data_IF_945665949026
#
_entry.id   IF_945665949026
#
_cell.length_a   1.000
_cell.length_b   1.000
_cell.length_c   1.000
_cell.angle_alpha   90.00
_cell.angle_beta   90.00
_cell.angle_gamma   90.00
#
_symmetry.space_group_name_H-M   'P 1'
#
loop_
_entity.id
_entity.type
_entity.pdbx_description
1 polymer ?
#
# COMPACT_ATOMS: atom_id res chain seq x y z
N UNK A 1 51.52 -57.01 15.04
CA UNK A 1 51.29 -55.75 15.39
C UNK A 1 51.28 -54.91 13.95
N UNK A 2 50.19 -54.64 13.65
CA UNK A 2 50.38 -53.34 12.26
C UNK A 2 49.20 -52.63 12.70
N UNK A 3 49.59 -51.20 13.00
CA UNK A 3 48.73 -49.77 13.42
C UNK A 3 48.43 -49.82 12.07
N UNK A 4 47.05 -49.37 11.79
CA UNK A 4 46.45 -48.46 10.86
C UNK A 4 45.94 -47.35 11.15
N UNK A 5 46.26 -46.27 11.03
CA UNK A 5 46.05 -44.96 11.06
C UNK A 5 45.16 -44.44 9.80
N UNK A 6 43.40 -44.52 10.74
CA UNK A 6 42.68 -43.83 9.52
C UNK A 6 42.88 -41.98 9.48
N UNK A 7 43.01 -41.93 8.49
CA UNK A 7 42.91 -40.26 8.30
C UNK A 7 41.11 -40.00 7.63
N UNK A 8 40.99 -39.00 8.75
CA UNK A 8 39.72 -38.35 8.01
C UNK A 8 39.54 -37.75 7.44
N UNK A 9 38.90 -37.28 6.20
CA UNK A 9 39.25 -36.42 5.30
C UNK A 9 37.85 -36.04 5.95
N UNK A 10 37.98 -34.48 6.10
CA UNK A 10 37.01 -33.58 6.25
C UNK A 10 36.16 -32.68 5.07
N UNK A 11 35.47 -33.23 4.51
CA UNK A 11 35.24 -32.45 3.62
C UNK A 11 33.84 -31.20 4.22
N UNK A 12 34.86 -29.68 3.77
CA UNK A 12 33.82 -27.96 4.10
C UNK A 12 33.36 -28.60 2.89
N UNK A 13 31.91 -28.56 3.27
CA UNK A 13 30.84 -28.32 2.12
C UNK A 13 30.85 -26.44 2.32
N UNK A 14 31.39 -25.90 1.26
CA UNK A 14 31.37 -24.45 1.07
C UNK A 14 29.53 -24.53 0.29
N UNK A 15 28.67 -23.79 1.55
CA UNK A 15 28.06 -23.66 0.94
C UNK A 15 27.56 -22.22 -0.08
N UNK A 16 27.63 -22.05 -0.97
CA UNK A 16 27.38 -21.42 -2.44
C UNK A 16 26.01 -20.56 -2.24
N UNK A 17 25.86 -19.39 -1.06
CA UNK A 17 24.45 -19.33 -1.12
C UNK A 17 24.33 -18.49 -3.03
N UNK A 18 22.89 -19.25 -3.45
CA UNK A 18 22.63 -18.92 -4.43
C UNK A 18 22.40 -17.11 -4.45
N UNK A 19 22.60 -16.17 -5.05
CA UNK A 19 22.64 -14.99 -5.13
C UNK A 19 21.49 -15.40 -5.84
N UNK A 20 20.38 -14.82 -5.44
CA UNK A 20 19.03 -14.72 -6.44
C UNK A 20 18.75 -14.02 -7.60
N UNK A 21 19.00 -14.60 -8.67
CA UNK A 21 19.43 -14.00 -10.35
C UNK A 21 18.82 -13.05 -10.84
N UNK A 22 19.45 -11.83 -10.72
CA UNK A 22 18.52 -10.68 -11.05
C UNK A 22 18.49 -10.76 -12.50
N UNK A 23 16.66 -10.78 -12.68
CA UNK A 23 16.04 -10.64 -14.41
C UNK A 23 16.94 -10.08 -14.95
N UNK A 24 16.81 -10.25 -16.15
CA UNK A 24 17.32 -9.57 -17.64
C UNK A 24 16.76 -7.78 -17.61
N UNK A 25 17.15 -6.92 -17.39
CA UNK A 25 16.84 -5.83 -17.89
C UNK A 25 16.13 -5.84 -19.12
N UNK A 26 14.99 -4.50 -19.54
CA UNK A 26 14.15 -4.99 -20.93
C UNK A 26 14.50 -3.50 -20.88
N UNK A 27 14.55 -2.52 -19.88
CA UNK A 27 15.19 -1.43 -20.34
C UNK A 27 15.48 -0.20 -18.91
N UNK A 28 16.20 0.79 -19.57
CA UNK A 28 16.98 1.43 -18.33
C UNK A 28 16.38 2.97 -18.74
N UNK A 29 15.94 4.02 -17.86
CA UNK A 29 15.89 5.42 -17.66
C UNK A 29 16.56 5.87 -16.61
N UNK A 30 17.24 7.54 -16.89
CA UNK A 30 17.12 8.14 -16.14
C UNK A 30 16.42 9.33 -15.22
N UNK A 31 16.57 9.01 -13.64
CA UNK A 31 15.84 10.03 -12.94
C UNK A 31 16.95 10.79 -11.93
N UNK A 32 17.30 11.79 -12.40
CA UNK A 32 18.38 12.78 -12.22
C UNK A 32 19.61 11.93 -12.45
N UNK A 33 20.27 11.87 -11.04
CA UNK A 33 21.68 10.77 -11.76
C UNK A 33 21.26 9.52 -11.61
N UNK A 34 20.53 8.63 -10.82
CA UNK A 34 19.80 7.17 -10.74
C UNK A 34 19.89 6.85 -12.33
N UNK A 35 20.11 5.60 -12.43
CA UNK A 35 19.99 4.91 -13.82
C UNK A 35 18.66 3.90 -12.77
N UNK A 36 17.40 3.88 -13.47
CA UNK A 36 16.86 3.00 -13.39
C UNK A 36 16.27 1.61 -14.15
N UNK A 37 16.61 0.58 -13.40
CA UNK A 37 16.45 -0.47 -14.74
C UNK A 37 15.33 -0.97 -14.37
N UNK A 38 14.25 -1.43 -15.61
CA UNK A 38 13.36 -2.05 -16.02
C UNK A 38 12.94 -3.65 -16.09
N UNK A 39 12.81 -4.32 -15.03
CA UNK A 39 12.92 -5.80 -15.46
C UNK A 39 11.30 -5.97 -15.68
N UNK A 40 11.25 -7.73 -16.06
CA UNK A 40 9.67 -8.10 -16.01
C UNK A 40 10.06 -9.73 -14.40
N UNK A 41 8.96 -8.87 -13.32
CA UNK A 41 9.18 -10.06 -12.49
C UNK A 41 8.47 -11.35 -12.92
N UNK A 42 7.12 -11.16 -13.48
CA UNK A 42 6.58 -12.26 -13.71
C UNK A 42 5.19 -11.72 -15.10
N UNK A 43 4.92 -12.87 -15.98
CA UNK A 43 4.38 -12.82 -16.56
C UNK A 43 3.24 -13.51 -17.28
N UNK A 44 2.08 -13.20 -18.29
CA UNK A 44 0.91 -14.06 -18.53
C UNK A 44 -0.24 -13.78 -17.34
N UNK A 45 -0.17 -12.83 -16.99
CA UNK A 45 -0.83 -12.32 -15.81
C UNK A 45 -2.44 -12.14 -16.44
N UNK A 46 -3.75 -11.78 -15.77
CA UNK A 46 -5.07 -11.50 -16.34
C UNK A 46 -5.14 -10.05 -15.54
N UNK A 47 -4.86 -8.84 -16.15
CA UNK A 47 -5.40 -7.82 -16.01
C UNK A 47 -5.27 -7.85 -14.26
N UNK A 48 -4.27 -7.71 -13.74
CA UNK A 48 -3.56 -7.53 -12.01
C UNK A 48 -4.28 -6.11 -12.13
N UNK A 49 -5.24 -6.09 -10.87
CA UNK A 49 -6.12 -4.79 -10.75
C UNK A 49 -5.57 -4.34 -9.63
N UNK A 50 -4.83 -4.81 -8.35
CA UNK A 50 -4.38 -4.24 -7.24
C UNK A 50 -3.17 -5.04 -7.00
N UNK A 51 -1.93 -4.31 -6.75
CA UNK A 51 -0.91 -5.14 -5.84
C UNK A 51 -0.48 -4.56 -4.35
N UNK A 52 -0.28 -5.30 -3.43
CA UNK A 52 0.10 -4.49 -2.05
C UNK A 52 1.12 -5.57 -1.66
N UNK A 53 2.07 -4.37 -1.57
CA UNK A 53 3.04 -5.26 -0.66
C UNK A 53 2.60 -5.99 0.90
N UNK A 54 2.88 -6.67 1.00
CA UNK A 54 2.52 -7.80 2.44
C UNK A 54 3.59 -7.31 3.37
N UNK A 55 2.76 -7.34 4.89
CA UNK A 55 4.28 -7.57 5.91
C UNK A 55 4.60 -9.05 6.10
N UNK A 56 4.46 -9.95 5.26
CA UNK A 56 5.13 -11.15 4.68
C UNK A 56 6.09 -11.06 3.80
N UNK A 57 6.29 -9.82 3.27
CA UNK A 57 7.40 -9.65 2.11
C UNK A 57 7.22 -10.23 0.98
N UNK A 58 5.74 -10.54 0.80
CA UNK A 58 5.12 -11.07 -0.44
C UNK A 58 3.94 -9.70 -1.39
N UNK A 59 4.26 -9.68 -2.62
CA UNK A 59 3.48 -9.09 -3.33
C UNK A 59 2.28 -9.65 -3.43
N UNK A 60 1.04 -8.86 -3.10
CA UNK A 60 -0.64 -9.79 -2.68
C UNK A 60 -0.89 -9.04 -4.53
N UNK A 61 -1.81 -9.86 -4.65
CA UNK A 61 -2.29 -9.44 -6.29
C UNK A 61 -3.39 -9.84 -5.60
N UNK A 62 -4.53 -8.63 -6.97
CA UNK A 62 -5.93 -8.98 -7.38
C UNK A 62 -5.97 -9.18 -8.95
N UNK A 63 -6.22 -10.19 -9.62
CA UNK A 63 -6.78 -10.34 -11.04
C UNK A 63 -8.41 -9.79 -11.28
N UNK A 64 -8.63 -9.09 -11.73
CA UNK A 64 -9.57 -8.76 -12.12
C UNK A 64 -11.08 -10.00 -12.71
N UNK A 65 -10.46 -11.05 -13.50
CA UNK A 65 -11.77 -12.24 -13.14
C UNK A 65 -11.27 -13.02 -11.84
N UNK A 66 -11.13 -12.52 -10.98
CA UNK A 66 -11.64 -13.14 -9.40
C UNK A 66 -10.43 -13.89 -8.53
N UNK A 67 -9.61 -13.90 -9.18
CA UNK A 67 -8.13 -14.97 -8.68
C UNK A 67 -7.61 -13.61 -7.79
N UNK A 68 -6.94 -14.02 -6.68
CA UNK A 68 -5.86 -13.32 -5.46
C UNK A 68 -5.34 -13.86 -5.39
N UNK A 69 -3.89 -13.99 -5.45
CA UNK A 69 -2.47 -14.66 -5.10
C UNK A 69 -1.43 -13.64 -4.56
N UNK A 70 -0.51 -14.34 -4.31
CA UNK A 70 1.08 -13.81 -2.99
C UNK A 70 1.56 -14.15 -5.13
N UNK A 71 2.73 -13.14 -5.02
CA UNK A 71 3.60 -13.06 -5.71
C UNK A 71 5.00 -13.04 -4.74
N UNK A 72 5.95 -14.05 -5.20
CA UNK A 72 7.74 -14.45 -4.70
C UNK A 72 8.22 -12.32 -5.38
N UNK A 73 8.52 -11.45 -4.80
CA UNK A 73 9.01 -10.69 -5.63
C UNK A 73 10.76 -10.82 -5.69
N UNK A 74 11.50 -11.98 -5.14
CA UNK A 74 12.57 -12.30 -5.68
C UNK A 74 12.74 -13.26 -7.05
N UNK A 75 11.75 -14.20 -7.12
CA UNK A 75 11.53 -15.20 -8.29
C UNK A 75 10.37 -15.32 -8.80
N UNK A 76 9.58 -14.15 -9.03
CA UNK A 76 8.70 -14.03 -9.71
C UNK A 76 7.32 -15.43 -9.57
N UNK A 77 7.37 -16.26 -8.25
CA UNK A 77 6.61 -17.11 -8.33
C UNK A 77 5.42 -16.61 -7.91
N UNK A 78 3.96 -17.02 -8.91
CA UNK A 78 2.79 -16.89 -8.56
C UNK A 78 2.31 -17.98 -7.57
N UNK A 79 1.72 -17.98 -6.34
CA UNK A 79 1.29 -18.15 -5.77
C UNK A 79 -0.63 -18.15 -5.71
N UNK A 80 -1.60 -19.21 -6.21
CA UNK A 80 -2.82 -18.73 -6.06
C UNK A 80 -3.19 -19.09 -4.66
N UNK A 81 -4.65 -17.82 -4.00
CA UNK A 81 -4.67 -18.74 -2.72
C UNK A 81 -6.12 -18.46 -3.08
N UNK A 82 -7.08 -17.91 -3.82
CA UNK A 82 -8.37 -18.51 -4.18
C UNK A 82 -8.69 -17.78 -5.16
N UNK A 83 -9.65 -18.12 -5.50
CA UNK A 83 -10.92 -17.14 -7.20
C UNK A 83 -12.16 -17.34 -6.66
N UNK A 84 -12.67 -16.22 -6.18
CA UNK A 84 -13.91 -16.32 -5.83
C UNK A 84 -14.96 -16.26 -6.78
N UNK A 85 -15.68 -17.06 -6.38
CA UNK A 85 -16.89 -17.80 -7.85
C UNK A 85 -17.89 -16.50 -8.24
N UNK A 86 -18.34 -16.17 -7.32
CA UNK A 86 -19.53 -14.84 -7.70
C UNK A 86 -18.59 -13.39 -7.80
N UNK A 87 -17.36 -13.04 -8.54
CA UNK A 87 -17.33 -12.43 -9.07
C UNK A 87 -17.78 -11.95 -10.50
N UNK A 88 -18.33 -10.90 -10.80
CA UNK A 88 -19.23 -10.54 -12.16
C UNK A 88 -18.12 -9.76 -13.20
N UNK A 89 -17.61 -10.10 -14.24
CA UNK A 89 -16.69 -9.23 -14.73
C UNK A 89 -17.52 -8.71 -15.45
N UNK A 90 -17.77 -7.56 -16.23
CA UNK A 90 -18.01 -6.94 -17.28
C UNK A 90 -17.21 -5.24 -17.28
N UNK A 91 -16.72 -5.27 -18.35
CA UNK A 91 -16.12 -4.06 -19.03
C UNK A 91 -15.00 -3.72 -17.78
N UNK A 92 -14.98 -2.50 -17.19
CA UNK A 92 -13.85 -2.84 -16.02
C UNK A 92 -14.19 -3.22 -14.78
N UNK A 93 -15.57 -3.59 -14.69
CA UNK A 93 -15.85 -4.74 -13.47
C UNK A 93 -15.09 -5.72 -13.31
N UNK A 94 -15.10 -6.31 -12.09
CA UNK A 94 -14.68 -7.99 -11.53
C UNK A 94 -14.19 -7.48 -9.86
N UNK A 95 -12.90 -8.26 -9.56
CA UNK A 95 -12.47 -8.36 -8.61
C UNK A 95 -11.30 -7.17 -8.64
N UNK A 96 -11.75 -6.11 -7.95
CA UNK A 96 -10.91 -4.64 -7.87
C UNK A 96 -9.82 -3.91 -6.80
N UNK A 97 -10.40 -3.68 -5.99
CA UNK A 97 -9.40 -3.07 -4.78
C UNK A 97 -9.09 -4.09 -3.80
N UNK A 98 -7.79 -3.77 -3.03
CA UNK A 98 -7.58 -5.04 -1.92
C UNK A 98 -6.60 -4.33 -1.13
N UNK A 99 -6.56 -4.14 0.50
CA UNK A 99 -5.76 -4.41 1.15
C UNK A 99 -5.49 -4.78 2.22
N UNK A 100 -4.83 -4.94 3.36
CA UNK A 100 -4.03 -6.39 4.17
C UNK A 100 -4.47 -5.15 5.12
N UNK A 101 -4.83 -6.11 6.45
CA UNK A 101 -5.16 -5.58 8.07
C UNK A 101 -3.70 -5.23 8.39
N UNK A 102 -3.52 -3.80 9.25
CA UNK A 102 -2.22 -3.62 9.26
C UNK A 102 -1.70 -4.61 10.72
N UNK A 103 -2.50 -5.11 11.33
CA UNK A 103 -1.56 -6.31 12.10
C UNK A 103 -2.13 -7.97 11.82
N UNK A 104 -1.45 -7.87 9.89
CA UNK A 104 -1.54 -9.10 9.20
C UNK A 104 -1.30 -10.17 10.45
N UNK A 105 -0.25 -10.10 10.78
CA UNK A 105 0.87 -11.18 11.73
C UNK A 105 -0.31 -11.70 12.75
N UNK A 106 -0.98 -10.78 13.27
CA UNK A 106 -2.15 -11.26 14.48
C UNK A 106 -3.48 -11.56 13.80
N UNK A 107 -4.37 -10.68 12.99
CA UNK A 107 -5.01 -10.41 12.25
C UNK A 107 -5.10 -10.79 10.87
N UNK A 108 -4.88 -12.08 10.43
CA UNK A 108 -5.08 -12.09 9.00
C UNK A 108 -5.82 -12.01 8.27
N UNK A 109 -6.32 -10.90 7.96
CA UNK A 109 -7.35 -10.48 7.20
C UNK A 109 -7.20 -9.87 5.80
N UNK A 110 -7.93 -9.97 4.49
CA UNK A 110 -7.53 -9.35 3.43
C UNK A 110 -8.72 -8.71 3.26
N UNK A 111 -9.23 -7.08 2.71
CA UNK A 111 -9.91 -7.03 2.52
C UNK A 111 -10.31 -6.44 0.74
N UNK A 112 -11.20 -6.96 0.52
CA UNK A 112 -11.37 -7.23 -1.32
C UNK A 112 -12.49 -6.13 -1.79
N UNK A 113 -12.82 -5.44 -2.66
CA UNK A 113 -13.70 -5.12 -3.20
C UNK A 113 -14.01 -5.73 -4.90
N UNK A 114 -15.32 -5.74 -5.27
CA UNK A 114 -15.66 -6.69 -6.40
C UNK A 114 -17.45 -6.38 -6.47
N UNK A 115 -17.57 -6.44 -8.05
CA UNK A 115 -18.90 -6.64 -8.56
C UNK A 115 -19.17 -7.88 -8.83
N UNK A 116 -20.35 -7.98 -8.18
CA UNK A 116 -21.17 -9.40 -8.57
C UNK A 116 -22.41 -9.34 -8.95
N UNK A 117 -23.23 -10.32 -9.62
CA UNK A 117 -24.56 -10.47 -9.64
C UNK A 117 -25.47 -10.68 -9.24
N UNK A 118 -26.82 -10.03 -8.50
CA UNK A 118 -28.00 -10.82 -7.71
C UNK A 118 -28.98 -10.05 -8.87
N UNK A 119 -30.10 -9.39 -7.79
CA UNK A 119 -31.12 -8.36 -8.43
C UNK A 119 -30.19 -7.13 -9.43
N UNK A 120 -29.20 -7.70 -9.96
CA UNK A 120 -28.72 -6.64 -11.02
C UNK A 120 -27.15 -6.82 -10.94
N UNK A 121 -26.42 -5.43 -11.32
CA UNK A 121 -24.79 -5.29 -11.46
C UNK A 121 -24.96 -4.49 -9.93
N UNK A 122 -23.53 -4.83 -8.69
CA UNK A 122 -23.83 -4.53 -7.65
C UNK A 122 -22.43 -4.77 -7.33
N UNK A 123 -22.14 -3.54 -6.35
CA UNK A 123 -20.68 -3.86 -5.75
C UNK A 123 -20.18 -4.55 -4.23
N UNK A 124 -19.80 -5.09 -3.59
CA UNK A 124 -19.86 -5.12 -2.58
C UNK A 124 -18.22 -5.58 -1.81
N UNK A 125 -17.59 -4.84 -0.48
CA UNK A 125 -16.83 -4.82 0.12
C UNK A 125 -16.84 -6.36 1.07
N UNK A 126 -15.87 -7.33 0.96
CA UNK A 126 -15.75 -8.10 1.62
C UNK A 126 -14.16 -8.41 2.45
N UNK A 127 -14.22 -9.25 3.44
CA UNK A 127 -13.18 -9.66 4.75
C UNK A 127 -12.68 -10.69 4.26
N UNK A 128 -11.68 -11.35 3.84
CA UNK A 128 -11.16 -12.80 3.76
C UNK A 128 -10.21 -13.03 4.96
N UNK A 129 -10.26 -14.32 5.74
CA UNK A 129 -9.15 -14.58 6.69
C UNK A 129 -7.99 -15.68 5.62
N UNK A 130 -7.08 -15.31 5.76
CA UNK A 130 -6.05 -15.36 5.28
C UNK A 130 -5.22 -17.06 6.86
N UNK A 131 -5.13 -18.39 6.02
CA UNK A 131 -5.16 -18.85 6.96
C UNK A 131 -4.47 -20.31 6.13
N UNK A 132 -3.30 -21.22 6.40
CA UNK A 132 -2.42 -21.95 5.75
C UNK A 132 -2.40 -22.06 4.70
N UNK A 133 -1.99 -21.19 4.22
CA UNK A 133 -1.52 -20.88 2.60
C UNK A 133 -2.65 -20.75 1.86
N UNK A 134 -3.98 -20.41 1.95
CA UNK A 134 -5.34 -20.11 1.29
C UNK A 134 -5.99 -19.03 2.03
N UNK A 135 -6.74 -18.17 1.84
CA UNK A 135 -7.54 -17.41 1.83
C UNK A 135 -9.59 -18.36 1.66
N UNK A 136 -9.80 -17.70 3.06
CA UNK A 136 -11.00 -18.30 3.53
C UNK A 136 -12.26 -17.59 2.49
N UNK A 137 -13.90 -18.37 2.96
CA UNK A 137 -14.88 -17.42 2.72
C UNK A 137 -15.20 -16.43 2.95
N UNK A 138 -15.46 -15.51 2.17
CA UNK A 138 -15.64 -13.59 2.36
C UNK A 138 -17.02 -13.58 3.46
N UNK A 139 -16.67 -12.50 4.17
CA UNK A 139 -17.56 -12.25 5.06
C UNK A 139 -17.91 -10.90 4.48
N UNK A 140 -19.03 -10.37 4.49
CA UNK A 140 -19.49 -9.53 3.35
C UNK A 140 -19.83 -8.13 4.69
N UNK A 141 -18.75 -6.79 3.84
CA UNK A 141 -19.05 -5.90 5.48
C UNK A 141 -19.94 -5.04 4.69
N UNK A 142 -19.88 -4.70 3.53
CA UNK A 142 -20.81 -3.54 3.21
C UNK A 142 -21.24 -4.16 1.72
N UNK A 143 -22.15 -4.04 1.37
CA UNK A 143 -22.92 -5.01 0.22
C UNK A 143 -24.08 -4.24 -0.79
N UNK A 144 -24.60 -4.50 -1.56
CA UNK A 144 -26.05 -3.88 -2.43
C UNK A 144 -25.68 -2.33 -2.70
N UNK A 145 -24.01 -2.19 -3.53
CA UNK A 145 -23.54 -0.94 -3.90
C UNK A 145 -24.06 -0.91 -5.66
N UNK A 146 -24.80 0.00 -5.62
CA UNK A 146 -25.42 -0.25 -6.82
C UNK A 146 -24.22 0.35 -8.09
N UNK A 147 -24.07 -0.51 -9.07
CA UNK A 147 -23.29 -0.41 -10.05
C UNK A 147 -23.41 -0.96 -11.53
N UNK A 148 -22.56 -0.42 -12.40
CA UNK A 148 -22.48 -0.86 -13.68
C UNK A 148 -21.11 -1.16 -14.15
N UNK A 149 -21.25 -1.62 -15.44
CA UNK A 149 -19.57 -1.77 -16.01
C UNK A 149 -18.76 -1.20 -16.59
N UNK A 150 -18.70 -0.23 -15.70
CA UNK A 150 -17.80 0.99 -15.52
C UNK A 150 -17.95 1.73 -13.86
N UNK A 151 -17.07 2.70 -13.78
CA UNK A 151 -17.14 3.75 -12.97
C UNK A 151 -17.53 3.14 -11.46
N UNK A 152 -16.87 1.97 -11.04
CA UNK A 152 -16.80 1.13 -9.56
C UNK A 152 -15.86 2.21 -8.60
N UNK A 153 -14.63 2.91 -8.92
CA UNK A 153 -13.55 3.16 -8.44
C UNK A 153 -12.63 2.21 -7.65
N UNK A 154 -13.37 1.26 -5.93
CA UNK A 154 -13.13 0.24 -5.29
C UNK A 154 -11.77 0.42 -5.00
N UNK A 155 -10.74 1.59 -5.14
CA UNK A 155 -9.39 1.64 -4.41
C UNK A 155 -10.03 1.31 -2.84
N UNK A 156 -9.05 0.63 -1.94
CA UNK A 156 -9.18 0.89 -0.64
C UNK A 156 -7.88 1.29 0.16
N UNK A 157 -7.57 1.98 1.17
CA UNK A 157 -7.00 2.32 2.01
C UNK A 157 -6.88 2.27 3.50
N UNK A 158 -6.31 1.61 4.64
CA UNK A 158 -6.24 1.85 5.75
C UNK A 158 -5.72 2.48 6.38
N UNK A 159 -6.30 3.69 7.55
CA UNK A 159 -5.84 4.79 8.19
C UNK A 159 -5.32 4.21 9.41
N UNK A 160 -4.44 5.10 10.02
CA UNK A 160 -3.79 4.91 10.91
C UNK A 160 -4.94 4.64 12.54
N UNK A 161 -5.66 5.70 12.42
CA UNK A 161 -6.94 5.22 13.21
C UNK A 161 -7.43 3.46 12.90
N UNK A 162 -7.19 2.56 12.42
CA UNK A 162 -7.78 1.63 12.05
C UNK A 162 -8.98 1.81 11.47
N UNK A 163 -9.02 2.76 10.72
CA UNK A 163 -10.81 3.03 10.05
C UNK A 163 -10.11 2.31 8.21
N UNK A 164 -11.03 2.25 7.58
CA UNK A 164 -11.17 1.82 5.96
C UNK A 164 -11.52 3.15 4.95
N UNK A 165 -10.95 3.64 4.68
CA UNK A 165 -11.42 4.02 3.21
C UNK A 165 -11.54 3.43 1.84
N UNK A 166 -12.70 3.50 1.41
CA UNK A 166 -13.11 2.90 0.14
C UNK A 166 -13.79 3.79 -1.32
N UNK A 167 -12.81 3.89 -1.96
CA UNK A 167 -13.75 4.65 -3.31
C UNK A 167 -14.64 3.92 -3.99
N UNK A 168 -15.56 4.79 -4.67
CA UNK A 168 -17.16 3.80 -5.49
C UNK A 168 -16.73 5.15 -6.44
N UNK A 169 -17.04 4.70 -7.64
CA UNK A 169 -17.66 5.71 -9.15
C UNK A 169 -19.20 6.28 -8.89
N UNK A 170 -19.37 7.07 -9.34
CA UNK A 170 -20.72 7.34 -9.58
C UNK A 170 -21.52 6.25 -10.47
N UNK A 171 -21.19 5.13 -10.71
CA UNK A 171 -21.89 4.09 -11.75
C UNK A 171 -22.75 4.53 -12.96
N UNK A 172 -22.38 5.73 -13.63
CA UNK A 172 -22.96 6.69 -14.35
C UNK A 172 -24.03 7.29 -13.97
N UNK A 173 -24.90 7.40 -12.83
CA UNK A 173 -25.86 7.85 -11.98
C UNK A 173 -25.14 9.57 -11.34
N UNK A 174 -24.82 10.48 -12.37
CA UNK A 174 -23.79 11.90 -11.99
C UNK A 174 -24.76 11.98 -10.97
N UNK A 175 -25.91 12.22 -10.90
CA UNK A 175 -26.63 12.91 -9.51
C UNK A 175 -26.52 12.03 -8.06
N UNK A 176 -25.77 11.15 -8.35
CA UNK A 176 -25.33 10.03 -7.26
C UNK A 176 -24.75 11.04 -6.55
N UNK A 177 -23.38 11.52 -7.31
CA UNK A 177 -22.11 12.09 -7.09
C UNK A 177 -22.47 13.00 -5.26
N UNK A 178 -23.42 13.76 -6.10
CA UNK A 178 -23.60 15.01 -5.05
C UNK A 178 -24.51 14.58 -3.60
N UNK A 179 -25.54 13.54 -4.31
CA UNK A 179 -26.19 12.85 -3.73
C UNK A 179 -25.78 11.92 -2.35
N UNK A 180 -26.03 12.90 -0.78
CA UNK A 180 -24.80 12.71 0.47
C UNK A 180 -25.84 11.13 0.55
N UNK A 181 -26.86 10.86 0.65
CA UNK A 181 -27.32 9.51 0.80
C UNK A 181 -27.16 8.67 -0.16
N UNK A 182 -26.90 8.36 -1.19
CA UNK A 182 -26.07 7.86 -2.03
C UNK A 182 -24.65 7.44 -2.32
N UNK A 183 -24.27 5.54 -1.65
CA UNK A 183 -23.01 5.17 -1.69
C UNK A 183 -21.95 5.75 -3.13
N UNK A 184 -22.50 6.08 -3.88
CA UNK A 184 -21.75 6.40 -5.07
C UNK A 184 -21.28 7.54 -5.79
N UNK A 185 -19.96 7.88 -6.44
CA UNK A 185 -19.43 8.79 -6.44
C UNK A 185 -18.68 9.53 -5.26
N UNK A 186 -18.27 8.42 -4.29
CA UNK A 186 -18.04 8.77 -2.84
C UNK A 186 -16.17 8.39 -2.73
N UNK A 187 -16.03 8.83 -1.16
CA UNK A 187 -14.92 8.07 -0.65
C UNK A 187 -15.94 7.83 0.68
N UNK A 188 -15.63 6.57 0.93
CA UNK A 188 -16.70 6.07 1.72
C UNK A 188 -15.73 5.75 3.28
N UNK A 189 -15.23 6.24 4.48
CA UNK A 189 -15.15 5.37 5.47
C UNK A 189 -15.63 4.47 6.73
N UNK A 190 -15.61 3.59 6.93
CA UNK A 190 -15.76 2.52 7.60
C UNK A 190 -14.68 1.91 8.48
N UNK A 191 -15.45 1.26 9.61
CA UNK A 191 -14.60 0.94 10.64
C UNK A 191 -13.92 -0.53 9.69
N UNK A 192 -12.82 -1.17 10.60
CA UNK A 192 -12.89 -2.91 9.44
C UNK A 192 -13.44 -3.90 9.99
N UNK A 193 -14.22 -3.69 10.71
CA UNK A 193 -15.78 -4.63 10.96
C UNK A 193 -17.13 -4.27 10.20
N UNK A 194 -17.05 -3.41 9.13
CA UNK A 194 -17.95 -3.06 8.18
C UNK A 194 -18.80 -2.24 8.86
N UNK A 195 -18.84 -1.46 10.04
CA UNK A 195 -19.46 -0.72 11.09
C UNK A 195 -19.62 0.81 10.53
N UNK A 196 -20.20 1.78 10.93
CA UNK A 196 -19.50 3.60 10.25
C UNK A 196 -19.04 3.76 11.73
N UNK A 197 -17.66 4.48 11.63
CA UNK A 197 -17.08 5.26 12.58
C UNK A 197 -17.81 6.26 13.31
N UNK A 198 -17.90 6.30 14.77
CA UNK A 198 -18.86 7.45 14.96
C UNK A 198 -18.61 9.02 14.89
N UNK A 199 -16.95 8.69 14.54
CA UNK A 199 -16.32 10.46 14.01
C UNK A 199 -16.64 10.34 12.83
N UNK A 200 -17.24 9.88 11.84
CA UNK A 200 -17.22 10.13 10.77
C UNK A 200 -18.17 11.95 10.35
N UNK A 201 -18.09 12.68 9.21
CA UNK A 201 -18.21 14.09 9.09
C UNK A 201 -19.52 13.95 8.93
N UNK A 202 -20.87 13.42 8.52
CA UNK A 202 -22.07 13.22 8.44
C UNK A 202 -22.55 11.79 9.64
N UNK A 203 -22.68 12.16 10.72
CA UNK A 203 -23.43 10.79 11.47
C UNK A 203 -23.99 10.10 11.58
N UNK A 204 -24.02 8.69 11.30
CA UNK A 204 -24.64 7.78 10.58
C UNK A 204 -24.50 7.45 9.51
N UNK A 205 -23.75 7.92 8.51
CA UNK A 205 -23.12 8.40 6.78
C UNK A 205 -22.23 7.55 6.62
N UNK A 206 -21.52 6.54 5.68
CA UNK A 206 -20.29 6.22 5.59
C UNK A 206 -19.43 7.02 4.65
N UNK A 207 -20.05 8.54 3.96
CA UNK A 207 -19.74 9.19 3.27
C UNK A 207 -18.53 10.28 4.06
N UNK A 208 -17.18 10.18 3.43
CA UNK A 208 -16.23 10.75 3.79
C UNK A 208 -15.99 12.13 3.35
N UNK A 209 -16.38 11.98 1.71
CA UNK A 209 -15.95 13.08 0.61
C UNK A 209 -17.30 12.50 -0.57
N UNK A 210 -17.79 13.59 -0.95
CA UNK A 210 -18.26 13.63 -1.95
C UNK A 210 -18.22 14.37 -3.19
N UNK A 211 -18.88 14.36 -4.52
CA UNK A 211 -18.76 14.76 -5.44
C UNK A 211 -17.90 14.44 -6.57
N UNK A 212 -17.21 12.98 -6.49
CA UNK A 212 -16.95 12.13 -6.98
C UNK A 212 -17.33 11.32 -8.47
N UNK A 213 -16.74 11.00 -9.30
CA UNK A 213 -16.63 10.33 -10.56
C UNK A 213 -16.12 8.57 -10.22
N UNK A 214 -14.60 8.74 -10.82
CA UNK A 214 -14.33 7.04 -10.86
C UNK A 214 -12.54 7.70 -10.12
N UNK A 215 -12.70 7.88 -9.33
CA UNK A 215 -11.56 7.80 -8.30
C UNK A 215 -10.80 6.47 -7.99
N UNK A 216 -9.97 6.13 -9.05
CA UNK A 216 -9.26 4.75 -9.46
C UNK A 216 -7.94 4.40 -8.29
N UNK A 217 -7.17 5.35 -7.86
CA UNK A 217 -6.35 5.99 -6.87
C UNK A 217 -5.92 6.52 -5.44
N UNK A 218 -5.79 5.81 -4.74
CA UNK A 218 -6.00 6.15 -3.03
C UNK A 218 -4.33 5.95 -2.36
N UNK A 219 -3.92 6.95 -1.46
CA UNK A 219 -2.94 6.73 -1.13
C UNK A 219 -2.37 7.65 0.06
N UNK A 220 -1.82 7.45 1.17
CA UNK A 220 -1.24 8.13 1.79
C UNK A 220 0.06 8.59 1.86
N UNK A 221 0.37 9.83 2.00
CA UNK A 221 1.75 9.93 2.13
C UNK A 221 2.08 10.26 3.15
N UNK A 222 3.67 10.51 3.53
CA UNK A 222 4.19 10.25 4.85
C UNK A 222 4.05 11.50 5.54
N UNK A 223 3.28 12.45 4.71
CA UNK A 223 2.88 13.96 6.02
C UNK A 223 1.51 13.87 6.24
N UNK A 224 1.06 12.72 5.77
CA UNK A 224 -0.16 12.30 6.71
C UNK A 224 -1.21 12.88 5.86
N UNK A 225 -1.21 13.68 4.52
CA UNK A 225 -2.23 13.73 3.81
C UNK A 225 -2.61 12.20 2.85
N UNK A 226 -3.64 12.33 2.52
CA UNK A 226 -4.43 11.62 1.38
C UNK A 226 -4.72 11.48 0.18
N UNK A 227 -3.82 11.12 -0.98
CA UNK A 227 -4.03 11.85 -2.16
C UNK A 227 -5.16 10.29 -3.18
N UNK A 228 -5.84 11.18 -3.89
CA UNK A 228 -6.62 10.62 -4.97
C UNK A 228 -6.17 10.59 -6.57
N UNK A 229 -6.12 9.62 -7.20
CA UNK A 229 -6.31 9.82 -8.60
C UNK A 229 -7.55 9.86 -9.45
N UNK A 230 -7.97 10.09 -9.97
CA UNK A 230 -9.83 10.02 -10.35
C UNK A 230 -9.43 10.24 -12.40
N UNK A 231 -10.47 9.64 -13.09
CA UNK A 231 -10.73 9.80 -14.58
C UNK A 231 -11.69 11.18 -14.78
N UNK A 232 -11.57 11.66 -15.44
CA UNK A 232 -12.60 12.56 -15.89
C UNK A 232 -12.95 11.82 -16.68
N UNK A 233 -14.38 12.87 -17.41
CA UNK A 233 -14.92 12.54 -18.80
C UNK A 233 -14.34 12.33 -20.03
N UNK A 234 -14.10 13.96 -20.13
CA UNK A 234 -13.86 14.08 -21.83
C UNK A 234 -12.29 14.91 -21.54
N UNK A 235 -12.04 16.24 -20.66
CA UNK A 235 -11.29 16.45 -20.83
C UNK A 235 -10.04 16.53 -19.84
N UNK A 236 -10.11 16.19 -18.43
CA UNK A 236 -9.22 16.23 -17.10
C UNK A 236 -9.14 14.89 -16.25
N UNK A 237 -8.35 14.27 -16.83
CA UNK A 237 -7.87 13.35 -14.92
C UNK A 237 -7.12 14.16 -13.87
N UNK A 238 -7.31 13.74 -12.69
CA UNK A 238 -7.11 14.81 -11.29
C UNK A 238 -6.31 13.82 -10.35
N UNK A 239 -5.88 14.66 -9.76
CA UNK A 239 -4.94 14.35 -8.26
C UNK A 239 -5.40 15.26 -7.47
N UNK A 240 -5.89 14.58 -6.67
CA UNK A 240 -6.86 15.26 -5.37
C UNK A 240 -6.40 15.41 -3.70
N UNK A 241 -6.64 16.27 -3.77
CA UNK A 241 -6.07 16.12 -1.89
C UNK A 241 -7.19 15.83 -1.04
N UNK A 242 -7.56 14.50 -0.66
CA UNK A 242 -8.50 14.00 -0.35
C UNK A 242 -8.91 14.81 1.34
N UNK A 243 -10.06 15.20 1.66
CA UNK A 243 -10.16 15.89 3.00
C UNK A 243 -11.83 15.32 3.43
N UNK A 244 -12.37 15.52 4.35
CA UNK A 244 -13.12 14.93 5.25
C UNK A 244 -15.00 16.24 5.18
N UNK A 245 -15.67 15.60 4.67
CA UNK A 245 -16.62 16.76 4.31
C UNK A 245 -16.20 17.16 2.78
N UNK A 246 -15.04 16.98 2.34
CA UNK A 246 -14.88 17.91 0.64
C UNK A 246 -15.91 17.59 -0.13
N UNK A 247 -16.18 18.55 -0.88
CA UNK A 247 -17.02 18.11 -2.35
C UNK A 247 -15.92 18.38 -3.32
N UNK A 248 -15.76 17.53 -4.63
CA UNK A 248 -15.13 17.39 -5.45
C UNK A 248 -14.97 17.72 -6.70
N UNK A 249 -16.78 18.34 -7.20
CA UNK A 249 -17.54 18.91 -7.87
C UNK A 249 -18.11 18.51 -8.61
N UNK A 250 -17.84 16.97 -9.08
CA UNK A 250 -18.63 16.20 -10.48
C UNK A 250 -20.23 16.16 -9.97
N UNK A 251 -20.91 16.18 -11.04
CA UNK A 251 -20.87 15.80 -12.42
C UNK A 251 -20.96 17.77 -12.80
N UNK A 252 -20.99 18.81 -11.89
CA UNK A 252 -20.91 20.19 -12.56
C UNK A 252 -19.40 20.57 -12.79
N UNK A 253 -18.50 20.14 -11.99
CA UNK A 253 -17.27 20.39 -12.61
C UNK A 253 -16.28 19.39 -12.55
N UNK A 254 -15.28 19.02 -13.95
CA UNK A 254 -14.48 18.31 -14.60
C UNK A 254 -13.36 19.00 -14.26
N UNK A 255 -11.96 18.39 -13.15
CA UNK A 255 -10.64 19.06 -13.12
C UNK A 255 -11.18 20.70 -12.81
N UNK A 256 -10.53 21.62 -13.15
CA UNK A 256 -10.29 22.72 -12.68
C UNK A 256 -11.50 23.25 -12.41
N UNK A 257 -12.05 24.72 -11.74
CA UNK A 257 -13.16 25.50 -11.51
C UNK A 257 -12.43 26.61 -12.66
N UNK A 258 -12.29 25.98 -14.18
CA UNK A 258 -12.16 27.37 -15.00
C UNK A 258 -13.14 27.86 -16.00
N UNK A 259 -14.33 27.14 -15.97
CA UNK A 259 -15.45 27.98 -16.93
C UNK A 259 -16.56 28.45 -15.70
N UNK A 260 -17.18 29.29 -16.26
CA UNK A 260 -17.85 30.53 -15.45
C UNK A 260 -19.05 29.87 -14.77
N UNK A 261 -19.61 28.57 -15.36
CA UNK A 261 -20.46 27.65 -14.69
C UNK A 261 -20.02 26.83 -13.22
N UNK A 262 -18.75 26.51 -13.50
CA UNK A 262 -18.12 25.88 -13.06
C UNK A 262 -17.48 26.54 -11.10
N UNK A 263 -16.95 27.82 -11.94
CA UNK A 263 -16.68 28.84 -10.98
C UNK A 263 -17.83 29.07 -10.19
N UNK A 264 -19.04 29.67 -10.08
CA UNK A 264 -20.24 29.69 -9.51
C UNK A 264 -20.23 28.56 -8.85
N UNK A 265 -20.46 27.37 -9.52
CA UNK A 265 -20.67 26.15 -8.49
C UNK A 265 -19.68 25.90 -7.48
N UNK A 266 -18.34 26.04 -7.75
CA UNK A 266 -17.52 25.92 -6.58
C UNK A 266 -17.42 27.10 -5.73
N UNK A 267 -17.78 27.92 -6.39
CA UNK A 267 -17.81 29.54 -5.28
C UNK A 267 -19.29 28.76 -4.08
N UNK A 268 -20.16 28.25 -5.09
CA UNK A 268 -21.15 28.19 -3.94
C UNK A 268 -21.40 27.09 -3.04
N UNK A 269 -20.66 25.56 -3.40
CA UNK A 269 -20.15 25.10 -3.05
C UNK A 269 -18.87 24.41 -2.43
N UNK A 270 -18.18 24.75 -2.18
CA UNK A 270 -16.82 25.38 -1.44
C UNK A 270 -15.92 24.33 -2.33
N UNK A 271 -16.17 23.87 -4.01
CA UNK A 271 -15.61 22.37 -4.66
C UNK A 271 -13.99 22.70 -3.57
N UNK A 272 -13.43 21.89 -3.66
CA UNK A 272 -11.89 21.22 -3.60
C UNK A 272 -11.45 20.95 -4.97
N UNK A 273 -10.32 21.88 -5.14
CA UNK A 273 -10.21 21.50 -6.52
C UNK A 273 -8.93 21.04 -6.59
N UNK A 274 -8.57 19.85 -7.62
CA UNK A 274 -7.40 19.33 -8.02
C UNK A 274 -6.14 20.11 -7.63
N UNK A 275 -4.51 19.50 -7.12
CA UNK A 275 -3.44 19.82 -7.41
C UNK A 275 -2.69 19.38 -8.17
N UNK A 276 -3.28 18.36 -9.38
CA UNK A 276 -2.92 17.87 -11.13
C UNK A 276 -3.63 17.82 -11.62
N UNK A 277 -3.66 18.03 -12.93
CA UNK A 277 -4.79 17.43 -13.60
C UNK A 277 -3.44 17.28 -15.11
N UNK A 278 -4.32 16.22 -16.02
CA UNK A 278 -4.23 15.73 -17.03
C UNK A 278 -4.74 16.45 -18.11
N UNK A 279 -4.45 17.21 -19.00
CA UNK A 279 -6.08 17.37 -20.08
C UNK A 279 -4.82 17.14 -21.79
N UNK A 280 -5.13 15.95 -22.50
CA UNK A 280 -6.60 15.57 -22.57
C UNK A 280 -6.31 14.24 -20.98
N UNK A 281 -7.32 13.33 -21.45
CA UNK A 281 -7.53 12.30 -19.92
C UNK A 281 -6.04 11.49 -20.59
N UNK A 282 -6.22 10.53 -19.68
CA UNK A 282 -4.93 9.79 -19.23
C UNK A 282 -5.44 8.44 -18.95
N UNK A 283 -6.50 8.40 -18.33
CA UNK A 283 -7.04 7.33 -17.11
C UNK A 283 -6.30 6.56 -16.87
N UNK A 284 -5.37 7.30 -16.00
CA UNK A 284 -5.09 7.80 -14.58
C UNK A 284 -5.99 6.32 -13.80
N UNK A 285 -5.08 5.31 -13.28
CA UNK A 285 -5.39 4.03 -12.60
C UNK A 285 -4.98 4.09 -10.84
N UNK A 286 -3.89 2.86 -10.81
CA UNK A 286 -3.42 3.07 -9.46
C UNK A 286 -2.14 4.51 -9.06
N UNK A 287 -2.09 4.58 -7.73
CA UNK A 287 -1.10 5.83 -7.47
C UNK A 287 -0.49 5.62 -5.90
N UNK A 288 0.74 5.65 -6.25
CA UNK A 288 1.88 5.32 -4.34
C UNK A 288 2.34 6.76 -4.43
N UNK A 289 2.61 6.76 -3.10
CA UNK A 289 3.35 7.55 -2.76
C UNK A 289 4.99 7.19 -2.89
N UNK A 290 6.34 7.80 -3.36
CA UNK A 290 7.60 7.32 -3.14
C UNK A 290 8.31 8.37 -2.20
N UNK A 291 9.07 8.19 -1.43
CA UNK A 291 9.60 8.95 -0.47
C UNK A 291 11.50 7.74 -0.15
N UNK A 292 12.03 6.69 -0.76
CA UNK A 292 12.66 6.14 -0.65
C UNK A 292 14.00 6.35 -1.08
N UNK A 293 15.26 6.18 -0.47
CA UNK A 293 16.32 6.73 -0.99
C UNK A 293 16.86 6.14 -2.00
N UNK A 294 16.38 5.30 -2.10
CA UNK A 294 16.54 4.12 -3.55
C UNK A 294 16.71 5.13 -5.01
N UNK A 295 15.93 6.36 -5.25
CA UNK A 295 16.20 6.37 -6.42
C UNK A 295 15.50 8.01 -6.01
N UNK A 296 16.40 9.08 -5.29
CA UNK A 296 16.33 10.49 -4.87
C UNK A 296 15.60 11.29 -5.67
N UNK A 297 15.66 11.05 -7.01
CA UNK A 297 14.76 12.06 -7.98
C UNK A 297 13.04 11.50 -7.86
N UNK A 298 12.91 10.77 -7.30
CA UNK A 298 11.61 10.49 -6.67
C UNK A 298 11.26 10.89 -5.64
N UNK A 299 12.09 11.14 -4.94
CA UNK A 299 11.24 11.48 -3.30
C UNK A 299 10.36 12.26 -3.44
N UNK A 300 9.63 12.52 -2.04
CA UNK A 300 8.51 13.29 -2.17
C UNK A 300 7.63 13.26 -3.17
N UNK A 301 7.03 12.60 -3.96
CA UNK A 301 6.61 12.72 -5.02
C UNK A 301 5.56 11.17 -5.87
N UNK A 302 4.74 11.80 -6.13
CA UNK A 302 2.93 10.60 -6.16
C UNK A 302 3.89 9.82 -7.54
N UNK A 303 3.24 8.55 -7.49
CA UNK A 303 3.63 7.78 -9.01
C UNK A 303 2.12 7.08 -9.15
N UNK A 304 1.65 7.89 -10.40
CA UNK A 304 0.37 7.53 -11.07
C UNK A 304 0.77 6.19 -11.91
N UNK A 305 -0.12 5.36 -12.28
CA UNK A 305 -0.13 4.77 -13.73
C UNK A 305 -1.14 4.65 -14.24
N UNK A 306 -1.02 4.94 -16.04
CA UNK A 306 -2.16 5.55 -16.11
C UNK A 306 -2.73 4.25 -17.59
N UNK A 307 -3.50 4.23 -18.04
CA UNK A 307 -4.12 3.02 -18.85
C UNK A 307 -4.36 3.86 -20.24
N UNK A 308 -5.15 4.82 -20.61
CA UNK A 308 -4.69 5.44 -21.89
C UNK A 308 -3.72 6.22 -22.38
N UNK A 309 -2.64 6.72 -21.26
CA UNK A 309 -1.59 7.47 -21.13
C UNK A 309 -0.39 6.23 -21.81
N UNK A 310 -0.44 5.06 -21.69
CA UNK A 310 0.64 4.20 -21.34
C UNK A 310 2.09 4.58 -20.79
N UNK A 311 1.75 5.20 -19.48
CA UNK A 311 3.03 5.86 -19.16
C UNK A 311 2.69 5.40 -17.31
N UNK A 312 3.91 5.94 -16.75
CA UNK A 312 4.29 6.25 -15.10
C UNK A 312 4.18 7.48 -15.29
N UNK A 313 3.15 8.41 -14.49
CA UNK A 313 3.58 9.69 -14.41
C UNK A 313 4.42 10.04 -13.12
N UNK A 314 5.28 10.53 -12.88
CA UNK A 314 6.36 11.19 -11.42
C UNK A 314 5.37 12.63 -11.49
N UNK A 315 4.83 13.02 -10.31
CA UNK A 315 4.11 14.05 -9.54
C UNK A 315 5.19 14.77 -8.51
N UNK A 316 6.10 15.23 -8.14
CA UNK A 316 6.26 15.95 -7.51
C UNK A 316 5.99 16.97 -6.48
N UNK A 317 5.95 16.58 -5.44
CA UNK A 317 5.18 17.08 -4.93
C UNK A 317 6.17 18.76 -3.75
N UNK A 318 5.13 19.60 -3.43
CA UNK A 318 6.17 20.72 -2.47
C UNK A 318 6.24 19.94 -1.18
N UNK A 319 7.02 20.91 -0.45
CA UNK A 319 7.34 20.01 1.27
C UNK A 319 6.04 19.90 2.28
N UNK A 320 4.82 20.61 2.00
CA UNK A 320 3.50 20.60 2.53
C UNK A 320 2.90 19.72 1.77
N UNK A 321 2.73 18.92 0.84
CA UNK A 321 2.32 18.24 -0.24
C UNK A 321 0.62 18.66 -0.01
N UNK A 322 0.77 20.36 -0.63
CA UNK A 322 -0.21 21.10 -0.96
C UNK A 322 -0.31 21.32 -2.50
N UNK A 323 0.76 21.62 -3.15
CA UNK A 323 0.55 21.49 -4.56
C UNK A 323 1.67 20.79 -5.38
N UNK A 324 1.54 20.45 -6.23
CA UNK A 324 2.23 19.53 -7.77
C UNK A 324 2.94 20.15 -8.59
N UNK A 325 4.07 19.90 -8.65
CA UNK A 325 5.00 20.02 -10.10
C UNK A 325 4.68 19.37 -11.24
N UNK A 326 5.67 19.93 -12.22
CA UNK A 326 5.37 19.30 -13.39
C UNK A 326 5.52 18.06 -13.67
N UNK A 327 4.78 17.34 -13.95
CA UNK A 327 4.66 15.64 -14.32
C UNK A 327 5.98 15.54 -15.68
N UNK A 328 6.63 14.37 -15.17
CA UNK A 328 7.69 13.70 -15.87
C UNK A 328 7.15 11.76 -16.12
N UNK A 329 7.25 11.86 -16.97
CA UNK A 329 7.10 10.31 -17.69
C UNK A 329 7.82 9.72 -17.95
N UNK A 330 7.23 8.40 -17.85
CA UNK A 330 7.86 7.18 -17.90
C UNK A 330 7.74 5.57 -18.36
N UNK A 331 8.23 4.47 -18.90
CA UNK A 331 7.62 3.60 -19.19
C UNK A 331 6.71 3.67 -20.17
N UNK A 332 6.79 4.10 -21.17
CA UNK A 332 5.72 4.73 -22.17
C UNK A 332 5.75 3.29 -23.10
N UNK A 333 6.80 2.17 -22.68
CA UNK A 333 6.76 0.81 -24.47
C UNK A 333 6.22 -0.14 -23.78
N UNK A 334 5.40 -0.19 -22.79
CA UNK A 334 4.16 -1.59 -21.99
C UNK A 334 3.07 -1.22 -22.13
N UNK A 335 2.80 -0.33 -22.97
CA UNK A 335 0.96 -0.33 -22.95
C UNK A 335 0.96 0.54 -21.59
N UNK A 336 -0.66 -0.62 -21.54
CA UNK A 336 -1.82 -0.07 -20.42
C UNK A 336 -0.84 -0.21 -18.46
N UNK A 337 -0.92 0.78 -17.85
CA UNK A 337 -0.45 0.46 -16.84
C UNK A 337 -1.46 0.61 -15.82
N UNK A 338 -1.87 -0.18 -14.89
CA UNK A 338 -2.92 0.07 -13.54
C UNK A 338 -2.58 0.16 -12.29
N UNK A 339 -1.78 -1.10 -11.77
CA UNK A 339 -2.01 -1.29 -10.68
C UNK A 339 -0.41 -0.64 -10.09
N UNK A 340 0.42 -0.65 -9.07
CA UNK A 340 1.18 -0.14 -8.68
C UNK A 340 1.13 -0.25 -6.93
N UNK A 341 2.76 -0.49 -6.59
CA UNK A 341 2.77 -0.73 -5.37
C UNK A 341 4.51 -0.48 -5.01
N UNK A 342 4.92 -0.10 -3.87
CA UNK A 342 6.65 0.41 -3.52
C UNK A 342 7.15 -0.84 -2.11
N UNK A 343 8.30 -1.24 -2.11
CA UNK A 343 8.60 -2.21 -1.51
C UNK A 343 9.25 -1.79 -0.46
N UNK A 344 9.11 -1.98 0.59
CA UNK A 344 10.23 -1.16 1.81
C UNK A 344 11.93 -1.12 1.30
N UNK A 345 11.78 -1.97 0.22
CA UNK A 345 13.60 -1.81 -0.52
C UNK A 345 13.64 -0.40 -1.50
N UNK A 346 12.50 0.48 -1.53
CA UNK A 346 12.17 0.73 -2.95
C UNK A 346 12.25 0.71 -3.55
N UNK A 347 12.11 -0.59 -4.27
CA UNK A 347 11.81 -1.22 -5.48
C UNK A 347 9.98 -0.60 -5.90
N UNK A 348 9.47 -0.24 -7.04
CA UNK A 348 8.56 0.00 -7.58
C UNK A 348 8.32 -1.19 -7.99
N UNK A 349 6.94 -1.33 -8.07
CA UNK A 349 6.60 -2.94 -8.87
C UNK A 349 5.33 -2.23 -9.28
N UNK A 350 4.99 -2.33 -10.55
CA UNK A 350 3.93 -1.68 -11.69
C UNK A 350 2.93 -3.09 -12.61
N UNK A 351 1.68 -3.10 -12.29
CA UNK A 351 0.83 -4.11 -13.20
C UNK A 351 0.56 -3.27 -14.63
N UNK A 352 0.71 -4.51 -15.49
CA UNK A 352 -0.02 -4.00 -17.20
C UNK A 352 -1.16 -4.23 -16.73
N UNK A 353 -2.48 -3.55 -17.66
CA UNK A 353 -3.85 -4.25 -18.14
C UNK A 353 -3.99 -3.84 -19.93
N UNK A 354 -2.58 -4.94 -20.28
CA UNK A 354 -3.00 -4.55 -21.81
C UNK A 354 -4.05 -6.31 -22.17
N UNK A 355 -4.46 -6.67 -21.35
CA UNK A 355 -5.64 -8.09 -21.87
C UNK A 355 -7.13 -7.51 -21.06
N UNK A 356 -7.14 -6.10 -20.74
CA UNK A 356 -8.40 -5.64 -19.96
C UNK A 356 -9.79 -5.34 -21.09
N UNK A 357 -9.52 -6.02 -22.83
CA UNK A 357 -10.05 -5.40 -24.05
C UNK A 357 -10.34 -4.06 -24.65
N UNK A 358 -9.28 -3.76 -24.37
CA UNK A 358 -9.05 -1.68 -24.80
C UNK A 358 -7.79 -1.95 -25.45
N UNK A 359 -6.95 -2.65 -25.07
CA UNK A 359 -5.61 -2.83 -25.87
C UNK A 359 -5.22 -4.48 -27.01
N UNK A 360 -4.60 -4.34 -27.54
CA UNK A 360 -4.00 -5.48 -28.14
C UNK A 360 -2.48 -5.97 -27.15
N UNK A 361 -2.98 -7.44 -26.60
CA UNK A 361 -2.00 -7.76 -25.39
C UNK A 361 -0.82 -8.33 -25.93
N UNK A 362 0.54 -8.45 -25.74
CA UNK A 362 1.78 -8.95 -26.12
C UNK A 362 1.72 -10.10 -25.55
N UNK A 363 2.87 -11.23 -26.31
CA UNK A 363 2.80 -12.47 -25.66
C UNK A 363 3.21 -12.22 -24.26
N UNK A 364 3.69 -11.66 -23.40
CA UNK A 364 4.61 -11.66 -22.39
C UNK A 364 2.91 -10.64 -21.55
N UNK A 365 2.30 -10.46 -22.16
CA UNK A 365 1.06 -9.59 -20.90
C UNK A 365 0.14 -10.67 -20.08
N UNK A 366 -0.76 -9.84 -19.27
CA UNK A 366 0.01 -8.97 -18.22
C UNK A 366 0.85 -9.18 -17.65
N UNK A 367 1.60 -8.19 -17.10
CA UNK A 367 3.25 -8.16 -16.42
C UNK A 367 3.20 -7.76 -15.35
N UNK A 368 3.64 -8.02 -14.38
CA UNK A 368 4.29 -7.23 -13.07
C UNK A 368 5.74 -6.59 -13.71
N UNK A 369 5.98 -5.22 -13.83
CA UNK A 369 6.96 -4.61 -13.76
C UNK A 369 8.20 -4.43 -12.59
N UNK A 370 9.51 -4.68 -12.77
CA UNK A 370 10.34 -3.87 -11.29
C UNK A 370 11.36 -2.82 -11.86
N UNK A 371 10.71 -1.69 -10.89
CA UNK A 371 11.65 -0.33 -11.43
C UNK A 371 12.37 -0.54 -10.12
N UNK A 372 13.79 -0.52 -10.32
CA UNK A 372 15.12 -0.64 -9.19
C UNK A 372 16.37 0.08 -9.35
N UNK A 373 16.72 0.88 -8.61
CA UNK A 373 18.10 1.32 -8.86
C UNK A 373 19.11 0.21 -8.31
N UNK A 374 19.54 -0.55 -9.29
CA UNK A 374 20.53 -1.61 -8.78
C UNK A 374 22.05 -1.45 -8.35
N UNK A 375 21.94 -0.21 -8.41
CA UNK A 375 23.25 0.34 -7.39
C UNK A 375 23.03 0.57 -6.56
N UNK A 376 22.05 0.94 -5.65
CA UNK A 376 21.83 0.93 -4.80
C UNK A 376 22.39 0.17 -3.53
N UNK A 377 23.06 0.53 -2.91
CA UNK A 377 23.62 -0.04 -1.63
C UNK A 377 22.90 0.88 -0.67
N UNK A 378 21.82 -0.24 0.42
CA UNK A 378 21.11 -0.05 1.60
C UNK A 378 22.85 0.73 2.64
N UNK A 379 22.51 2.01 2.86
CA UNK A 379 23.74 2.50 3.98
C UNK A 379 22.96 1.25 5.14
N UNK A 380 23.74 0.67 6.07
CA UNK A 380 23.21 -0.03 7.29
C UNK A 380 23.12 0.47 8.07
N UNK A 381 21.86 1.73 7.93
CA UNK A 381 21.39 2.30 9.35
C UNK A 381 19.26 2.28 9.09
N UNK A 382 19.04 1.06 8.39
CA UNK A 382 17.76 0.76 8.65
C UNK A 382 17.66 -0.52 9.34
N UNK A 383 17.82 -1.00 10.61
CA UNK A 383 17.47 -1.98 11.35
C UNK A 383 15.89 -2.45 10.73
N UNK A 384 15.58 -3.40 10.61
CA UNK A 384 14.46 -3.65 10.47
C UNK A 384 13.44 -3.83 11.62
N UNK A 385 12.42 -2.58 11.59
CA UNK A 385 11.36 -2.84 12.63
C UNK A 385 10.97 -3.87 13.08
N UNK A 386 11.37 -5.01 12.70
CA UNK A 386 10.84 -6.29 13.02
C UNK A 386 11.31 -6.96 13.76
N UNK A 387 12.82 -6.40 13.76
CA UNK A 387 13.77 -7.38 14.72
C UNK A 387 13.96 -6.12 15.70
N UNK A 388 13.55 -5.19 16.27
CA UNK A 388 14.11 -4.29 17.22
C UNK A 388 13.49 -4.87 18.81
N UNK A 389 14.43 -4.60 20.27
CA UNK A 389 13.26 -4.91 21.23
C UNK A 389 12.59 -3.65 21.30
N UNK A 390 11.10 -4.37 21.90
CA UNK A 390 10.04 -3.70 22.49
C UNK A 390 10.35 -3.23 23.70
N UNK A 391 9.75 -1.99 24.21
CA UNK A 391 9.02 -1.68 25.71
C UNK A 391 7.78 -1.70 25.50
N UNK A 392 7.18 -2.10 27.23
CA UNK A 392 5.78 -1.90 26.56
C UNK A 392 5.24 -1.81 28.46
N UNK A 393 4.56 -0.80 29.34
CA UNK A 393 4.12 0.06 28.88
C UNK A 393 5.27 0.95 28.70
N UNK A 394 5.10 2.17 27.59
CA UNK A 394 6.31 3.14 27.51
C UNK A 394 5.44 4.78 27.42
N UNK A 395 5.15 5.31 28.17
CA UNK A 395 5.57 5.51 29.27
C UNK A 395 5.43 4.55 30.31
N UNK A 396 5.90 4.07 31.30
CA UNK A 396 5.80 3.19 32.68
C UNK A 396 6.58 3.87 34.19
N UNK A 397 5.31 3.74 35.00
CA UNK A 397 5.43 4.15 36.40
C UNK A 397 6.44 3.20 37.24
N UNK A 398 6.37 1.94 37.45
CA UNK A 398 6.51 0.96 37.70
C UNK A 398 7.32 0.01 37.40
N UNK A 399 6.98 -0.71 36.10
CA UNK A 399 7.92 -1.71 35.79
C UNK A 399 7.46 -1.39 34.49
N UNK A 400 8.48 -1.96 33.34
CA UNK A 400 8.62 -2.44 31.65
C UNK A 400 8.76 -3.65 31.42
N UNK A 401 8.14 -4.01 30.99
CA UNK A 401 8.63 -5.45 30.30
C UNK A 401 9.31 -5.16 28.71
N UNK A 402 9.97 -6.17 29.13
CA UNK A 402 11.18 -5.97 27.10
C UNK A 402 11.06 -7.12 26.47
N UNK A 403 10.45 -7.00 25.16
CA UNK A 403 10.49 -8.11 24.63
C UNK A 403 11.50 -7.90 23.22
N UNK A 404 12.08 -9.07 23.16
CA UNK A 404 13.30 -9.38 22.42
C UNK A 404 12.32 -9.87 21.06
N UNK A 405 12.91 -9.82 19.83
CA UNK A 405 12.28 -9.97 18.43
C UNK A 405 12.33 -11.92 18.44
N UNK A 406 13.19 -12.39 19.20
CA UNK A 406 13.58 -13.97 19.12
C UNK A 406 13.81 -14.44 20.83
N UNK A 407 13.42 -15.21 20.97
CA UNK A 407 14.25 -15.58 22.12
C UNK A 407 15.70 -15.82 22.27
N UNK A 408 16.33 -15.39 22.93
CA UNK A 408 17.58 -15.14 23.71
C UNK A 408 18.66 -16.73 23.42
N UNK A 409 18.98 -16.69 22.55
CA UNK A 409 20.10 -17.57 22.19
C UNK A 409 21.04 -18.71 23.65
N UNK A 410 21.62 -17.24 24.00
CA UNK A 410 22.44 -17.24 25.03
C UNK A 410 22.19 -16.22 25.96
N UNK A 411 22.49 -16.46 27.43
CA UNK A 411 21.94 -15.42 28.38
C UNK A 411 22.62 -13.79 27.69
N UNK A 412 21.33 -13.13 27.48
CA UNK A 412 21.40 -11.39 26.91
C UNK A 412 21.28 -10.13 28.48
N UNK A 413 22.75 -9.41 27.88
CA UNK A 413 22.66 -8.24 29.38
C UNK A 413 21.71 -7.30 28.50
N UNK A 414 20.33 -7.04 29.66
CA UNK A 414 20.16 -5.47 29.17
C UNK A 414 20.93 -4.53 30.00
N UNK A 415 21.05 -3.26 29.33
CA UNK A 415 21.48 -2.03 29.91
C UNK A 415 20.46 -1.15 30.12
N UNK A 416 19.97 -0.19 31.41
CA UNK A 416 19.33 1.16 31.44
C UNK A 416 20.08 2.11 31.48
N UNK A 417 20.28 2.94 30.58
CA UNK A 417 21.29 4.59 30.89
C UNK A 417 20.70 5.86 30.87
N UNK A 418 20.60 6.52 32.18
CA UNK A 418 20.25 8.06 31.84
C UNK A 418 20.00 8.61 30.70
N UNK A 419 19.82 10.49 31.19
CA UNK A 419 20.58 11.11 30.00
C UNK A 419 21.60 11.28 29.81
N UNK A 420 22.64 10.80 30.51
CA UNK A 420 23.95 11.37 30.35
C UNK A 420 24.70 10.26 29.99
N UNK A 421 23.96 8.74 29.51
CA UNK A 421 24.38 7.58 29.03
C UNK A 421 25.34 7.12 30.68
N UNK A 422 25.07 7.37 31.83
CA UNK A 422 25.30 6.44 32.86
C UNK A 422 24.18 5.29 33.27
N UNK A 423 24.97 3.82 32.95
CA UNK A 423 24.44 2.71 33.19
C UNK A 423 23.74 2.55 34.98
N UNK A 424 22.17 2.83 34.88
CA UNK A 424 21.75 3.42 35.82
C UNK A 424 20.72 2.01 36.41
N UNK A 425 21.00 0.61 35.25
CA UNK A 425 20.70 -0.34 35.80
C UNK A 425 20.70 -1.58 34.89
N UNK A 426 21.03 -2.72 35.62
CA UNK A 426 21.23 -3.67 34.77
C UNK A 426 20.50 -5.15 34.94
N UNK A 427 20.22 -6.10 34.07
CA UNK A 427 19.15 -6.76 33.94
C UNK A 427 19.65 -7.95 32.60
N UNK A 428 18.85 -9.23 32.70
CA UNK A 428 19.41 -10.57 32.35
C UNK A 428 18.74 -10.95 31.26
N UNK A 429 18.20 -11.45 30.35
CA UNK A 429 17.49 -12.41 29.82
C UNK A 429 18.09 -13.75 30.23
N UNK A 430 17.51 -14.80 30.24
CA UNK A 430 18.34 -16.05 30.60
C UNK A 430 17.95 -17.14 28.99
N UNK A 431 18.82 -17.97 28.61
CA UNK A 431 19.14 -18.31 27.15
C UNK A 431 17.32 -19.00 27.24
N UNK A 432 16.71 -19.12 26.02
CA UNK A 432 15.16 -19.16 25.62
C UNK A 432 14.66 -18.49 25.52
N UNK A 433 14.66 -17.26 26.55
CA UNK A 433 13.86 -16.28 27.06
C UNK A 433 13.30 -14.65 26.35
N UNK A 434 12.43 -15.05 26.03
CA UNK A 434 11.86 -13.55 24.98
C UNK A 434 11.32 -12.37 25.49
N UNK A 435 10.67 -12.61 26.97
CA UNK A 435 10.73 -11.36 27.50
C UNK A 435 11.17 -11.32 28.87
N UNK A 436 10.80 -10.02 29.16
CA UNK A 436 11.53 -10.01 30.63
C UNK A 436 11.11 -8.60 31.23
N UNK A 437 10.68 -8.49 32.42
CA UNK A 437 10.05 -7.69 33.46
C UNK A 437 10.68 -6.83 34.53
N UNK A 438 10.94 -5.82 33.93
CA UNK A 438 12.02 -4.84 34.91
C UNK A 438 11.60 -4.21 35.49
N UNK A 439 11.56 -3.57 37.25
CA UNK A 439 11.32 -2.86 37.78
C UNK A 439 12.18 -1.80 38.10
N UNK A 440 11.25 -0.55 37.63
CA UNK A 440 11.93 0.94 38.03
C UNK A 440 11.75 1.34 38.93
N UNK A 441 11.57 0.82 40.16
CA UNK A 441 11.64 1.37 41.72
C UNK A 441 13.42 1.94 41.87
N UNK A 442 13.06 3.34 42.22
CA UNK A 442 14.64 3.80 42.54
C UNK A 442 15.08 4.89 41.22
N UNK A 443 14.44 4.52 40.17
CA UNK A 443 14.39 5.25 38.98
C UNK A 443 13.72 6.95 39.30
N UNK A 444 14.19 7.79 38.39
CA UNK A 444 13.42 8.89 38.50
C UNK A 444 12.86 9.42 37.47
N UNK A 445 12.15 9.76 37.76
CA UNK A 445 10.68 10.48 36.45
C UNK A 445 12.02 11.06 35.68
N UNK A 446 11.87 10.45 33.85
CA UNK A 446 12.40 10.97 33.18
C UNK A 446 12.78 10.25 31.80
N UNK A 447 13.53 10.89 31.26
CA UNK A 447 14.37 10.10 29.92
C UNK A 447 15.25 8.90 29.90
N UNK A 448 15.01 7.79 29.68
CA UNK A 448 16.58 6.84 29.92
C UNK A 448 16.60 5.90 28.38
N UNK A 449 17.86 5.27 28.13
CA UNK A 449 17.50 4.70 27.22
C UNK A 449 18.44 3.04 27.91
N UNK A 450 17.30 2.04 27.14
CA UNK A 450 17.58 0.50 27.17
C UNK A 450 18.31 -0.12 25.91
N UNK A 451 19.35 -0.61 26.33
CA UNK A 451 20.41 -1.10 25.28
C UNK A 451 20.59 -2.64 25.73
N UNK A 452 20.34 -3.70 23.91
CA UNK A 452 20.71 -5.05 24.32
C UNK A 452 21.67 -5.35 23.32
N UNK A 453 21.99 -6.47 23.05
CA UNK A 453 22.62 -6.38 21.76
C UNK A 453 21.40 -6.60 20.61
N UNK A 454 20.14 -6.56 20.65
CA UNK A 454 18.85 -6.64 20.00
C UNK A 454 18.99 -5.09 19.02
N UNK A 455 19.41 -4.07 20.30
CA UNK A 455 18.95 -2.52 19.53
C UNK A 455 18.95 -1.77 20.99
N UNK A 456 18.71 -0.71 20.64
CA UNK A 456 18.32 0.43 21.81
C UNK A 456 16.96 1.26 21.69
N UNK A 457 16.54 1.41 22.67
CA UNK A 457 14.92 1.75 22.87
C UNK A 457 14.91 2.42 23.97
N UNK A 458 13.90 3.67 23.32
CA UNK A 458 13.92 4.81 24.01
C UNK A 458 12.97 4.65 25.69
N UNK A 459 12.97 5.00 26.92
CA UNK A 459 12.06 4.56 27.79
C UNK A 459 11.58 5.92 28.43
N UNK A 460 10.63 6.45 28.89
CA UNK A 460 10.14 7.55 29.32
C UNK A 460 9.60 6.48 30.98
N UNK A 461 9.78 7.23 32.06
CA UNK A 461 9.83 6.81 33.14
C UNK A 461 8.70 8.04 33.68
N UNK A 462 7.55 7.54 34.45
CA UNK A 462 6.67 9.13 34.98
C UNK A 462 6.57 8.76 36.32
#
# INVERSE_FOLDING_TARGET
MKHLNSLILGSLLLGTGARAQTAPALTTFPVGATTVTVSALTTGLQVPWELVWGTDNFIWMTERGGRISRVDPNSGQVTPLITLPDVATSSEGGLLGMVLHPDFTTSPYVYVVYNYNDTGYKEKLVRLTYANGTLGSPVVLLGDIPAVSTHSGSRLLILPDRTLLMTTGDAQDRPSAQNRSSPNGKILRLNLDGTIPTDNPVAGNRSYSFGHRNPQGLVRASNGRIYSSEHGENAEDEVNIIEANANYGWPTVEGLCNLAAEQAFCTANNVRQPIFTWAPTVGVAGLTYYDHPAIPGWRNSLLAATLRGNKLTQIPLDAAGTTAGTGAFTLTSFGRLRAICVSPAGRVYVGTSNRDGRATPGTSDDQILVLENRAFVPTATTASRSSQLRLWPNPASRTVTLQLPNPATTAATVHIHDALGRAVRTAQFAAGQSSLSLSLHGLQPGLYSVKTAAGTQRLVIE
#
